data_IF_400887105266
#
_entry.id   IF_400887105266
#
_cell.length_a   1.000
_cell.length_b   1.000
_cell.length_c   1.000
_cell.angle_alpha   90.00
_cell.angle_beta   90.00
_cell.angle_gamma   90.00
#
_symmetry.space_group_name_H-M   'P 1'
#
loop_
_entity.id
_entity.type
_entity.pdbx_description
1 polymer ?
#
# COMPACT_ATOMS: atom_id res chain seq x y z
N UNK A 1 -7.77 18.55 30.05
CA UNK A 1 -7.44 19.09 28.61
C UNK A 1 -6.99 17.34 28.04
N UNK A 2 -6.59 16.80 28.96
CA UNK A 2 -5.67 15.31 28.32
C UNK A 2 -6.58 14.40 27.00
N UNK A 3 -7.63 14.47 27.20
CA UNK A 3 -8.56 13.38 26.51
C UNK A 3 -8.90 13.53 25.20
N UNK A 4 -8.81 15.19 25.02
CA UNK A 4 -8.91 15.45 23.63
C UNK A 4 -7.80 15.14 22.62
N UNK A 5 -6.17 15.06 22.89
CA UNK A 5 -5.48 14.20 22.44
C UNK A 5 -5.40 12.46 22.01
N UNK A 6 -5.81 12.26 22.67
CA UNK A 6 -6.33 10.51 22.89
C UNK A 6 -7.07 10.36 21.58
N UNK A 7 -8.17 10.91 21.63
CA UNK A 7 -9.40 10.85 20.66
C UNK A 7 -9.03 11.62 19.57
N UNK A 8 -8.24 12.35 19.32
CA UNK A 8 -7.63 13.29 18.40
C UNK A 8 -6.79 12.26 17.39
N UNK A 9 -5.96 11.47 18.07
CA UNK A 9 -4.83 10.22 17.71
C UNK A 9 -5.64 9.42 17.08
N UNK A 10 -7.05 8.66 17.90
CA UNK A 10 -7.67 7.55 17.60
C UNK A 10 -8.55 8.13 16.48
N UNK A 11 -8.79 9.19 15.93
CA UNK A 11 -9.33 9.67 14.37
C UNK A 11 -8.63 10.42 13.53
N UNK A 12 -6.85 10.43 13.98
CA UNK A 12 -6.40 9.61 12.90
C UNK A 12 -5.63 8.44 12.26
N UNK A 13 -5.41 7.73 13.10
CA UNK A 13 -5.07 6.64 12.79
C UNK A 13 -6.76 5.87 12.20
N UNK A 14 -7.61 6.04 12.39
CA UNK A 14 -8.91 5.08 11.70
C UNK A 14 -9.13 5.73 10.27
N UNK A 15 -8.88 7.35 10.11
CA UNK A 15 -8.41 8.36 8.62
C UNK A 15 -7.72 7.71 7.84
N UNK A 16 -6.10 7.25 8.79
CA UNK A 16 -5.61 6.40 7.32
C UNK A 16 -6.43 5.10 6.46
N UNK A 17 -6.28 5.46 5.66
CA UNK A 17 -7.13 4.56 4.74
C UNK A 17 -6.19 3.11 4.71
N UNK A 18 -7.44 2.37 5.51
CA UNK A 18 -7.38 0.90 5.57
C UNK A 18 -7.39 0.13 4.31
N UNK A 19 -5.54 -0.50 4.20
CA UNK A 19 -5.51 -1.27 3.27
C UNK A 19 -5.86 -1.51 1.89
N UNK A 20 -6.35 -0.81 1.43
CA UNK A 20 -7.11 -0.26 0.27
C UNK A 20 -6.57 0.63 -0.35
N UNK A 21 -5.32 0.45 -1.89
CA UNK A 21 -4.89 1.70 -1.99
C UNK A 21 -5.26 2.21 -3.19
N UNK A 22 -6.70 2.93 -2.64
CA UNK A 22 -7.35 3.95 -3.69
C UNK A 22 -6.91 5.00 -4.46
N UNK A 23 -5.59 5.75 -3.76
CA UNK A 23 -4.40 6.19 -4.06
C UNK A 23 -3.54 5.35 -4.03
N UNK A 24 -3.65 5.42 -6.14
CA UNK A 24 -2.49 4.99 -6.51
C UNK A 24 -1.14 6.53 -6.56
N UNK A 25 -0.77 6.51 -5.27
CA UNK A 25 0.91 7.15 -5.32
C UNK A 25 1.73 6.72 -6.20
N UNK A 26 1.77 6.78 -7.99
CA UNK A 26 2.66 7.02 -8.54
C UNK A 26 3.71 7.68 -8.19
N UNK A 27 3.81 8.14 -7.47
CA UNK A 27 4.95 9.22 -7.12
C UNK A 27 5.89 9.18 -6.46
N UNK A 28 5.59 8.25 -5.61
CA UNK A 28 7.37 7.27 -5.66
C UNK A 28 8.14 6.20 -6.51
N UNK A 29 8.82 6.95 -7.88
CA UNK A 29 9.37 5.74 -8.73
C UNK A 29 10.59 5.49 -8.04
N UNK A 30 10.73 4.51 -7.32
CA UNK A 30 11.54 3.99 -6.58
C UNK A 30 12.72 3.02 -7.96
N UNK A 31 13.27 3.50 -8.57
CA UNK A 31 13.91 2.71 -9.98
C UNK A 31 14.58 1.33 -9.57
N UNK A 32 14.56 0.93 -8.71
CA UNK A 32 14.75 -0.67 -8.37
C UNK A 32 13.17 -1.68 -8.56
N UNK A 33 12.70 -0.63 -7.70
CA UNK A 33 11.46 -1.19 -7.68
C UNK A 33 10.77 -1.19 -9.43
N UNK A 34 10.46 -0.13 -10.00
CA UNK A 34 10.21 0.15 -10.95
C UNK A 34 10.86 -1.16 -12.22
N UNK A 35 11.96 -0.95 -11.94
CA UNK A 35 12.98 -2.05 -12.91
C UNK A 35 11.99 -3.59 -13.42
N UNK A 36 11.73 -3.95 -12.16
CA UNK A 36 11.08 -5.73 -11.69
C UNK A 36 9.59 -5.32 -11.98
N UNK A 37 9.47 -4.22 -12.32
CA UNK A 37 7.95 -3.96 -12.76
C UNK A 37 6.80 -4.02 -11.77
N UNK A 38 7.41 -3.33 -10.30
CA UNK A 38 6.80 -3.26 -9.46
C UNK A 38 6.58 -1.67 -9.40
N UNK A 39 5.20 -1.26 -8.67
CA UNK A 39 4.81 -0.08 -8.23
C UNK A 39 4.70 -0.10 -6.65
N UNK A 40 5.39 1.07 -6.24
CA UNK A 40 5.40 1.43 -4.49
C UNK A 40 3.98 2.09 -4.06
N UNK A 41 3.77 1.22 -3.70
CA UNK A 41 2.14 1.83 -2.57
C UNK A 41 2.55 1.67 -0.92
N UNK A 42 1.05 1.77 -0.23
CA UNK A 42 1.42 1.85 1.18
C UNK A 42 1.49 0.54 1.78
N UNK A 43 0.42 -0.39 0.84
CA UNK A 43 0.23 -1.37 0.95
C UNK A 43 0.36 -2.55 -0.48
N UNK A 44 0.21 -3.86 -0.71
CA UNK A 44 0.19 -4.32 -1.86
C UNK A 44 -1.24 -4.73 -2.13
N UNK A 45 -1.69 -4.56 -3.05
CA UNK A 45 -3.14 -4.81 -3.34
C UNK A 45 -3.47 -6.26 -3.40
N UNK A 46 -4.10 -7.33 -3.04
CA UNK A 46 -4.45 -8.80 -3.46
C UNK A 46 -4.13 -9.10 -4.66
N UNK A 47 -3.27 -10.20 -5.26
CA UNK A 47 -2.42 -10.46 -6.14
C UNK A 47 -1.55 -10.20 -6.89
N UNK A 48 -0.79 -9.14 -5.63
CA UNK A 48 0.45 -8.20 -5.62
C UNK A 48 0.98 -9.02 -4.74
N UNK A 49 2.76 -9.32 -4.86
CA UNK A 49 3.64 -9.43 -3.77
C UNK A 49 4.01 -8.36 -3.41
N UNK A 50 5.16 -8.28 -2.25
CA UNK A 50 5.45 -7.92 -1.55
C UNK A 50 7.05 -8.09 -2.05
N UNK A 51 7.89 -7.09 -2.54
CA UNK A 51 9.67 -7.59 -2.73
C UNK A 51 10.33 -6.87 -1.96
N UNK A 52 10.39 -5.47 -1.76
CA UNK A 52 11.05 -4.77 -0.99
C UNK A 52 10.30 -3.23 -0.57
N UNK A 53 11.29 -2.40 0.69
CA UNK A 53 10.67 -1.50 0.55
C UNK A 53 10.94 -0.61 -0.21
N UNK A 54 10.07 0.80 -0.83
CA UNK A 54 10.18 1.56 -1.49
C UNK A 54 11.21 2.47 -0.27
N UNK A 55 11.09 4.38 -0.81
CA UNK A 55 11.46 5.19 0.43
C UNK A 55 10.36 5.07 1.54
N UNK A 56 10.67 5.17 3.02
CA UNK A 56 10.00 5.37 4.41
C UNK A 56 8.94 3.94 4.30
N UNK A 57 7.83 4.59 4.51
CA UNK A 57 7.02 3.47 4.88
C UNK A 57 6.30 2.76 3.97
N UNK A 58 6.71 3.04 2.53
CA UNK A 58 6.17 2.53 1.01
C UNK A 58 6.33 0.80 0.83
N UNK A 59 6.02 0.42 0.37
CA UNK A 59 6.48 -0.96 -0.09
C UNK A 59 6.31 -1.47 -1.81
N UNK A 60 7.36 -1.81 -2.43
CA UNK A 60 7.25 -2.07 -3.77
C UNK A 60 6.73 -3.25 -3.90
N UNK A 61 5.91 -3.28 -4.68
CA UNK A 61 4.78 -4.56 -5.33
C UNK A 61 4.60 -5.08 -6.36
N UNK A 62 5.10 -6.11 -7.00
CA UNK A 62 5.42 -6.99 -8.27
C UNK A 62 3.68 -7.60 -8.52
N UNK A 63 2.75 -7.53 -9.64
CA UNK A 63 1.81 -7.87 -9.73
C UNK A 63 2.60 -9.86 -9.97
N UNK A 64 1.37 -10.81 -9.36
CA UNK A 64 1.39 -11.88 -9.76
C UNK A 64 1.00 -12.46 -10.78
N UNK A 65 2.13 -12.83 -11.64
CA UNK A 65 1.75 -13.46 -13.10
C UNK A 65 1.05 -14.99 -12.94
N UNK A 66 1.21 -15.65 -12.05
CA UNK A 66 0.88 -17.21 -12.23
C UNK A 66 -0.31 -17.15 -10.39
N UNK A 67 -1.16 -17.92 -10.11
CA UNK A 67 -1.74 -18.17 -9.04
C UNK A 67 -2.65 -16.82 -8.46
N UNK A 68 -3.45 -16.38 -9.44
CA UNK A 68 -3.80 -15.20 -8.91
C UNK A 68 -5.24 -15.55 -8.31
N UNK A 69 -5.49 -15.19 -6.91
CA UNK A 69 -6.14 -15.32 -6.03
C UNK A 69 -8.02 -14.74 -6.77
N UNK A 70 -8.57 -16.21 -6.74
CA UNK A 70 -9.94 -15.56 -7.11
C UNK A 70 -10.58 -14.16 -6.86
N UNK A 71 -10.48 -13.81 -5.45
CA UNK A 71 -11.43 -12.00 -5.28
C UNK A 71 -10.23 -11.29 -5.96
N UNK A 72 -9.25 -11.44 -7.13
CA UNK A 72 -8.84 -10.58 -7.67
C UNK A 72 -9.32 -10.15 -8.97
N UNK A 73 -10.75 -10.99 -9.30
CA UNK A 73 -11.28 -10.81 -10.27
C UNK A 73 -12.84 -10.29 -9.66
N UNK A 74 -12.90 -9.75 -8.46
CA UNK A 74 -14.35 -9.14 -8.06
C UNK A 74 -14.04 -7.71 -8.23
N UNK A 75 -15.09 -7.58 -9.05
CA UNK A 75 -15.11 -5.84 -9.16
C UNK A 75 -15.19 -4.74 -7.57
#
# INVERSE_FOLDING_TARGET
MRLRLSGLLFLLVISLPSGSSLFDNNGATVRTCTKLGGHCSFSCKLGWKWVAFCHNVLSCCVELKFNKLPQTKLP
#
